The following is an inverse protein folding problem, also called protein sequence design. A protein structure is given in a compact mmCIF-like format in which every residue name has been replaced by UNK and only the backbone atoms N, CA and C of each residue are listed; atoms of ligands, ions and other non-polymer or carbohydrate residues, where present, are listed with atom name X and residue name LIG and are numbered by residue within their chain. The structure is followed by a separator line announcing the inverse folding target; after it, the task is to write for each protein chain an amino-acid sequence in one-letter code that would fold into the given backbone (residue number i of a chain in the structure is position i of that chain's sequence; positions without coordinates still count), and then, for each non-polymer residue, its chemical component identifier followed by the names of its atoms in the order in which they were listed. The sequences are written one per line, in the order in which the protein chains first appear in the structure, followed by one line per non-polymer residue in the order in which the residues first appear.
data_IF_511059274989
#
_entry.id   IF_511059274989
#
_cell.length_a   1.000
_cell.length_b   1.000
_cell.length_c   1.000
_cell.angle_alpha   90.00
_cell.angle_beta   90.00
_cell.angle_gamma   90.00
#
_symmetry.space_group_name_H-M   'P 1'
#
loop_
_entity.id
_entity.type
_entity.pdbx_description
1 polymer ?
#
# COMPACT_ATOMS: atom_id res chain seq x y z
N UNK A 1 -45.13 -15.80 -55.78
CA UNK A 1 -44.10 -16.96 -55.45
C UNK A 1 -43.74 -17.19 -53.86
N UNK A 2 -42.86 -18.00 -53.68
CA UNK A 2 -43.27 -18.48 -52.10
C UNK A 2 -41.47 -18.36 -51.95
N UNK A 3 -41.73 -17.52 -50.98
CA UNK A 3 -40.25 -16.83 -50.45
C UNK A 3 -39.24 -18.16 -50.33
N UNK A 4 -39.38 -19.31 -50.41
CA UNK A 4 -38.71 -20.19 -49.58
C UNK A 4 -38.26 -20.99 -51.58
N UNK A 5 -39.07 -20.63 -52.21
CA UNK A 5 -38.39 -21.23 -53.81
C UNK A 5 -37.74 -20.29 -54.48
N UNK A 6 -37.78 -19.08 -54.52
CA UNK A 6 -36.76 -18.29 -54.72
C UNK A 6 -35.33 -18.27 -53.94
N UNK A 7 -35.40 -19.03 -52.08
CA UNK A 7 -34.14 -18.65 -51.63
C UNK A 7 -33.56 -20.41 -52.25
N UNK A 8 -34.41 -21.40 -51.93
CA UNK A 8 -33.91 -22.71 -53.43
C UNK A 8 -33.26 -22.48 -55.00
N UNK A 9 -33.39 -21.62 -55.43
CA UNK A 9 -33.22 -21.05 -56.67
C UNK A 9 -31.67 -20.18 -56.24
N UNK A 10 -31.78 -19.28 -55.81
CA UNK A 10 -30.69 -18.49 -55.20
C UNK A 10 -29.19 -19.93 -54.64
N UNK A 11 -30.18 -20.58 -53.73
CA UNK A 11 -28.79 -21.73 -53.07
C UNK A 11 -28.31 -22.99 -54.49
N UNK A 12 -29.45 -23.03 -55.38
CA UNK A 12 -28.85 -24.08 -56.62
C UNK A 12 -27.55 -23.31 -57.41
N UNK A 13 -28.39 -21.69 -57.63
CA UNK A 13 -27.23 -20.86 -58.25
C UNK A 13 -25.69 -21.27 -57.68
N UNK A 14 -25.74 -20.84 -56.26
CA UNK A 14 -24.60 -20.62 -55.47
C UNK A 14 -23.87 -22.14 -55.29
N UNK A 15 -24.25 -22.88 -55.71
CA UNK A 15 -23.87 -24.34 -55.46
C UNK A 15 -23.51 -24.64 -56.59
N UNK A 16 -23.62 -24.15 -57.62
CA UNK A 16 -23.46 -24.23 -59.17
C UNK A 16 -21.67 -23.73 -59.62
N UNK A 17 -21.51 -22.62 -58.58
CA UNK A 17 -20.27 -21.73 -58.78
C UNK A 17 -19.15 -21.82 -57.42
N UNK A 18 -18.98 -23.13 -57.07
CA UNK A 18 -18.50 -23.31 -55.73
C UNK A 18 -17.11 -22.99 -55.34
N UNK A 19 -16.26 -22.40 -56.22
CA UNK A 19 -15.05 -21.65 -55.99
C UNK A 19 -15.19 -20.25 -55.31
N UNK A 20 -15.85 -19.36 -56.79
CA UNK A 20 -16.27 -18.26 -56.26
C UNK A 20 -17.01 -18.06 -55.10
N UNK A 21 -17.90 -18.90 -54.90
CA UNK A 21 -19.26 -18.60 -53.51
C UNK A 21 -18.16 -18.59 -52.30
N UNK A 22 -17.15 -19.59 -52.35
CA UNK A 22 -15.92 -20.39 -51.21
C UNK A 22 -15.58 -18.73 -50.42
N UNK A 23 -14.53 -18.52 -52.27
CA UNK A 23 -13.30 -17.33 -51.53
C UNK A 23 -14.28 -16.25 -51.24
N UNK A 24 -15.76 -15.71 -51.71
CA UNK A 24 -16.36 -14.38 -51.09
C UNK A 24 -16.40 -15.02 -49.60
N UNK A 25 -17.39 -16.18 -49.54
CA UNK A 25 -17.44 -16.13 -48.09
C UNK A 25 -16.44 -16.27 -46.65
N UNK A 26 -15.27 -17.05 -47.40
CA UNK A 26 -14.31 -16.98 -46.49
C UNK A 26 -13.71 -15.25 -46.54
N UNK A 27 -13.36 -14.68 -47.39
CA UNK A 27 -13.75 -13.26 -47.02
C UNK A 27 -14.23 -12.59 -46.00
N UNK A 28 -15.35 -12.63 -46.02
CA UNK A 28 -16.58 -12.08 -45.37
C UNK A 28 -16.38 -12.89 -43.99
N UNK A 29 -15.69 -13.97 -44.07
CA UNK A 29 -15.73 -14.32 -42.49
C UNK A 29 -14.27 -14.10 -41.67
N UNK A 30 -13.50 -13.75 -42.28
CA UNK A 30 -12.22 -13.58 -42.06
C UNK A 30 -12.13 -11.84 -41.66
N UNK A 31 -12.82 -10.97 -42.75
CA UNK A 31 -13.05 -9.69 -42.21
C UNK A 31 -13.77 -9.29 -40.69
N UNK A 32 -14.83 -10.56 -41.00
CA UNK A 32 -15.31 -10.23 -39.44
C UNK A 32 -14.59 -10.48 -38.30
N UNK A 33 -14.09 -11.79 -38.16
CA UNK A 33 -13.23 -12.28 -37.07
C UNK A 33 -12.30 -11.56 -37.13
N UNK A 34 -11.88 -10.69 -38.09
CA UNK A 34 -10.38 -9.61 -38.10
C UNK A 34 -11.13 -8.63 -37.04
N UNK A 35 -12.28 -7.92 -37.58
CA UNK A 35 -12.66 -6.86 -36.78
C UNK A 35 -12.95 -7.06 -35.04
N UNK A 36 -13.71 -8.00 -35.45
CA UNK A 36 -13.89 -8.61 -33.38
C UNK A 36 -12.67 -8.69 -33.15
N UNK A 37 -11.85 -9.37 -33.04
CA UNK A 37 -10.49 -9.77 -32.49
C UNK A 37 -9.83 -8.72 -32.22
N UNK A 38 -9.78 -7.37 -33.20
CA UNK A 38 -9.19 -6.38 -32.76
C UNK A 38 -9.83 -5.38 -31.87
N UNK A 39 -11.42 -5.42 -31.70
CA UNK A 39 -11.63 -5.07 -30.87
C UNK A 39 -11.96 -5.50 -29.51
N UNK A 40 -11.70 -6.97 -29.67
CA UNK A 40 -11.58 -7.85 -27.96
C UNK A 40 -10.22 -7.43 -27.11
N UNK A 41 -9.82 -7.60 -28.29
CA UNK A 41 -7.92 -7.10 -27.83
C UNK A 41 -8.04 -5.46 -27.18
N UNK A 42 -8.61 -4.68 -28.14
CA UNK A 42 -8.53 -3.13 -27.53
C UNK A 42 -8.94 -3.18 -26.18
N UNK A 43 -10.71 -3.51 -25.99
CA UNK A 43 -11.16 -3.49 -25.04
C UNK A 43 -10.39 -4.40 -23.75
N UNK A 44 -9.54 -5.77 -24.01
CA UNK A 44 -8.81 -5.94 -23.09
C UNK A 44 -7.64 -5.23 -22.72
N UNK A 45 -6.95 -4.94 -23.45
CA UNK A 45 -5.94 -3.87 -23.57
C UNK A 45 -5.82 -2.46 -22.50
N UNK A 46 -7.39 -2.02 -22.58
CA UNK A 46 -8.04 -0.93 -21.90
C UNK A 46 -8.28 -1.39 -20.81
N UNK A 47 -8.86 -2.29 -20.63
CA UNK A 47 -9.00 -2.58 -19.46
C UNK A 47 -8.39 -3.44 -18.06
N UNK A 48 -7.50 -3.51 -18.67
CA UNK A 48 -5.79 -3.92 -18.31
C UNK A 48 -4.73 -2.68 -17.91
N UNK A 49 -4.84 -1.34 -18.57
CA UNK A 49 -4.51 -0.37 -18.52
C UNK A 49 -5.20 0.38 -17.65
N UNK A 50 -6.17 0.17 -17.51
CA UNK A 50 -7.33 1.00 -16.25
C UNK A 50 -7.45 0.29 -14.99
N UNK A 51 -7.08 -1.13 -14.80
CA UNK A 51 -6.78 -1.73 -13.32
C UNK A 51 -5.18 -1.67 -12.90
N UNK A 52 -4.16 -1.10 -14.16
CA UNK A 52 -3.02 -0.71 -13.53
C UNK A 52 -3.25 0.62 -12.75
N UNK A 53 -3.64 1.25 -13.57
CA UNK A 53 -3.38 2.65 -13.40
C UNK A 53 -4.78 3.01 -11.86
N UNK A 54 -5.93 1.89 -11.71
CA UNK A 54 -6.51 2.06 -10.58
C UNK A 54 -5.43 1.44 -9.31
N UNK A 55 -4.76 0.75 -9.71
CA UNK A 55 -3.92 -0.02 -8.84
C UNK A 55 -2.54 0.78 -8.43
N UNK A 56 -2.03 1.71 -9.18
CA UNK A 56 -1.20 2.98 -9.10
C UNK A 56 -0.99 4.20 -8.12
N UNK A 57 -2.67 4.00 -7.84
CA UNK A 57 -2.78 5.11 -6.21
C UNK A 57 -2.61 6.23 -6.70
N UNK A 58 -1.98 6.94 -5.96
CA UNK A 58 -2.24 8.42 -5.88
C UNK A 58 -0.71 8.89 -6.84
N UNK A 59 -1.12 8.84 -8.20
CA UNK A 59 -0.73 9.24 -9.06
C UNK A 59 0.13 10.72 -8.91
N UNK A 60 -0.47 11.72 -8.20
CA UNK A 60 0.33 12.79 -8.03
C UNK A 60 1.76 12.49 -6.93
N UNK A 61 1.78 11.54 -5.97
CA UNK A 61 3.02 11.16 -5.35
C UNK A 61 4.33 10.61 -6.31
N UNK A 62 5.52 11.45 -5.93
CA UNK A 62 6.60 11.19 -6.14
C UNK A 62 7.56 10.79 -5.68
N UNK A 63 7.93 9.36 -5.83
CA UNK A 63 8.74 8.71 -4.73
C UNK A 63 10.50 8.66 -5.15
N UNK A 64 11.22 9.71 -4.12
CA UNK A 64 12.45 9.95 -4.39
C UNK A 64 13.08 9.65 -3.33
N UNK A 65 14.35 8.88 -3.99
CA UNK A 65 15.18 7.49 -3.79
C UNK A 65 16.54 7.82 -3.63
N UNK A 66 17.28 7.18 -2.94
CA UNK A 66 18.83 7.80 -2.68
C UNK A 66 19.78 6.75 -3.88
N UNK A 67 19.42 7.51 -4.97
CA UNK A 67 20.47 6.24 -6.30
C UNK A 67 21.82 5.76 -5.54
N UNK A 68 22.24 5.16 -4.55
CA UNK A 68 23.17 4.61 -3.85
C UNK A 68 24.60 5.37 -4.40
N UNK A 69 24.65 7.33 -4.62
CA UNK A 69 25.67 7.94 -5.00
C UNK A 69 25.90 8.41 -3.46
N UNK A 70 27.45 8.72 -3.00
CA UNK A 70 27.28 9.63 -1.76
C UNK A 70 27.24 10.58 -1.74
N UNK A 71 27.12 11.24 -2.86
CA UNK A 71 27.06 12.70 -2.70
C UNK A 71 25.41 13.22 -2.86
N UNK A 72 24.49 12.12 -3.01
CA UNK A 72 23.10 12.51 -3.01
C UNK A 72 22.44 12.28 -1.60
N UNK A 73 22.61 12.82 -0.93
CA UNK A 73 22.16 12.58 0.37
C UNK A 73 20.79 12.86 0.64
N UNK A 74 19.93 12.41 1.32
CA UNK A 74 18.14 12.52 1.69
C UNK A 74 18.33 13.65 2.81
N UNK A 75 18.37 14.86 2.62
CA UNK A 75 18.69 15.38 4.14
C UNK A 75 17.62 16.47 4.29
N UNK A 76 17.40 17.34 5.27
CA UNK A 76 16.55 18.20 5.29
C UNK A 76 16.78 19.13 4.28
N UNK A 77 18.30 19.72 3.62
CA UNK A 77 18.19 20.81 2.57
C UNK A 77 17.57 20.34 0.79
N UNK A 78 17.49 18.82 1.07
CA UNK A 78 16.91 17.74 -0.04
C UNK A 78 15.51 18.16 -0.21
N UNK A 79 15.05 17.77 1.10
CA UNK A 79 13.40 18.55 1.17
C UNK A 79 12.91 19.58 1.19
N UNK A 80 14.09 21.02 1.39
CA UNK A 80 13.36 22.80 0.73
C UNK A 80 13.82 22.34 -0.44
N UNK A 81 14.21 21.56 -0.90
CA UNK A 81 14.76 22.11 -2.11
C UNK A 81 13.19 21.44 -3.15
N UNK A 82 13.30 20.54 -2.64
CA UNK A 82 11.63 19.56 -3.49
C UNK A 82 10.65 20.26 -2.97
N UNK A 83 10.33 21.09 -1.77
CA UNK A 83 9.32 22.13 -0.94
C UNK A 83 9.60 23.37 -2.51
N UNK A 84 10.52 23.60 -2.82
CA UNK A 84 10.21 24.86 -3.68
C UNK A 84 10.36 24.57 -5.03
N UNK A 85 9.68 23.44 -5.29
CA UNK A 85 10.16 23.11 -6.65
C UNK A 85 8.58 23.78 -7.25
N UNK A 86 8.52 24.75 -8.49
CA UNK A 86 6.88 24.82 -8.77
C UNK A 86 6.21 23.87 -8.69
N UNK A 87 4.68 24.19 -8.51
CA UNK A 87 4.03 23.29 -8.38
C UNK A 87 3.91 21.62 -7.43
N UNK A 88 4.55 21.83 -6.10
CA UNK A 88 4.72 20.58 -5.32
C UNK A 88 4.11 21.13 -4.51
N UNK A 89 3.04 20.79 -4.10
CA UNK A 89 2.24 20.99 -2.61
C UNK A 89 2.95 20.60 -1.02
N UNK A 90 3.63 19.34 -1.46
CA UNK A 90 3.88 18.91 -0.35
C UNK A 90 5.28 18.15 -0.24
N UNK A 91 6.40 18.40 0.55
CA UNK A 91 7.36 17.10 0.24
C UNK A 91 7.52 16.66 1.65
N UNK A 92 7.68 15.32 1.90
CA UNK A 92 7.61 14.76 3.31
C UNK A 92 9.25 13.72 3.31
N UNK A 93 9.93 13.98 4.09
CA UNK A 93 11.11 12.99 4.28
C UNK A 93 10.26 11.94 4.89
N UNK A 94 10.54 10.29 4.60
CA UNK A 94 10.46 9.22 5.35
C UNK A 94 11.42 9.16 6.07
N UNK A 95 11.86 8.45 7.55
CA UNK A 95 12.92 7.91 8.09
C UNK A 95 12.42 6.77 8.42
N UNK A 96 13.24 5.24 8.54
CA UNK A 96 13.14 4.28 8.80
C UNK A 96 14.39 3.84 9.90
N UNK A 97 13.99 3.19 11.01
CA UNK A 97 14.71 3.09 12.14
C UNK A 97 15.72 1.48 11.55
N UNK A 98 17.07 1.80 11.67
CA UNK A 98 18.54 1.17 11.30
C UNK A 98 19.03 0.46 12.31
N UNK A 99 19.35 -0.76 11.96
CA UNK A 99 19.37 -1.39 12.87
C UNK A 99 19.02 -1.75 14.39
N UNK A 100 17.46 -1.14 14.35
CA UNK A 100 16.55 -1.41 15.83
C UNK A 100 15.65 -1.85 15.41
N UNK A 101 15.49 -2.75 16.36
CA UNK A 101 13.73 -3.59 16.32
C UNK A 101 13.30 -3.43 17.28
N UNK A 102 11.77 -3.24 16.95
CA UNK A 102 10.87 -3.09 18.16
C UNK A 102 10.12 -4.32 18.72
N UNK A 103 9.71 -4.95 20.33
CA UNK A 103 8.39 -5.42 20.13
C UNK A 103 7.41 -4.40 21.30
N UNK A 104 6.60 -4.28 20.59
CA UNK A 104 5.19 -3.62 21.31
C UNK A 104 4.37 -4.63 21.96
N UNK A 105 4.24 -3.80 23.38
CA UNK A 105 3.52 -4.65 24.34
C UNK A 105 2.21 -3.36 24.74
N UNK A 106 0.75 -4.13 25.11
CA UNK A 106 -0.15 -3.47 25.16
C UNK A 106 -1.20 -3.89 25.88
N UNK A 107 -1.92 -2.97 26.65
CA UNK A 107 -2.82 -3.59 28.03
C UNK A 107 -2.42 -4.10 29.33
N UNK A 108 -3.38 -4.40 30.06
CA UNK A 108 -2.84 -4.81 31.50
C UNK A 108 -1.96 -6.10 31.45
N UNK A 109 -0.72 -5.20 32.13
CA UNK A 109 0.53 -6.48 32.59
C UNK A 109 1.03 -7.24 31.38
N UNK A 110 1.33 -6.08 30.52
CA UNK A 110 1.91 -6.84 29.04
C UNK A 110 1.17 -8.11 28.18
N UNK A 111 0.20 -7.78 28.51
CA UNK A 111 -0.60 -9.46 27.44
C UNK A 111 -0.83 -9.27 26.36
N UNK A 112 -0.89 -8.37 25.94
CA UNK A 112 -0.60 -7.86 23.87
C UNK A 112 0.77 -7.73 23.73
N UNK A 113 0.96 -8.87 22.92
CA UNK A 113 2.22 -8.16 22.06
C UNK A 113 2.43 -8.38 20.59
N UNK A 114 3.15 -7.63 20.06
CA UNK A 114 3.03 -7.41 18.94
C UNK A 114 4.80 -7.33 18.66
N UNK A 115 5.40 -8.13 17.20
CA UNK A 115 6.31 -8.39 17.07
C UNK A 115 6.85 -7.98 15.82
N UNK A 116 7.92 -7.39 15.01
CA UNK A 116 8.51 -6.74 13.79
C UNK A 116 7.10 -5.70 13.40
N UNK A 117 7.31 -4.84 14.28
CA UNK A 117 6.02 -4.02 13.80
C UNK A 117 6.91 -2.96 12.99
N UNK A 118 6.18 -2.59 11.52
CA UNK A 118 6.95 -1.71 10.79
C UNK A 118 6.67 -0.07 11.35
N UNK A 119 7.39 0.54 11.42
CA UNK A 119 7.42 1.46 11.69
C UNK A 119 8.06 2.83 10.78
N UNK A 120 7.36 3.94 10.25
CA UNK A 120 7.76 4.95 9.86
C UNK A 120 8.10 6.02 10.28
N UNK A 121 8.71 6.82 10.30
CA UNK A 121 8.69 8.25 11.03
C UNK A 121 8.56 9.53 9.55
N UNK A 122 7.47 10.06 10.26
CA UNK A 122 7.26 11.46 9.28
C UNK A 122 7.63 12.56 9.78
N UNK A 123 8.36 13.80 8.97
CA UNK A 123 8.05 14.77 9.37
C UNK A 123 6.46 15.71 10.14
N UNK A 124 6.95 16.22 11.19
CA UNK A 124 5.13 16.58 11.76
C UNK A 124 4.15 17.79 10.96
N UNK A 125 4.92 18.66 10.59
CA UNK A 125 4.45 20.03 9.53
C UNK A 125 3.84 19.07 8.04
N UNK A 126 4.82 17.94 7.95
CA UNK A 126 3.84 17.33 6.82
C UNK A 126 2.86 16.47 6.81
N UNK A 127 2.74 15.77 7.50
CA UNK A 127 2.02 14.61 8.34
C UNK A 127 0.89 14.97 8.12
N UNK A 128 -0.13 16.18 8.49
CA UNK A 128 -1.43 16.58 8.04
C UNK A 128 -1.56 16.87 6.68
N UNK A 129 -0.42 17.43 6.27
CA UNK A 129 -0.75 17.71 4.64
C UNK A 129 -0.68 16.40 3.68
N UNK A 130 0.18 15.69 3.98
CA UNK A 130 -0.22 14.77 3.08
C UNK A 130 -1.29 14.04 2.91
N UNK A 131 -2.21 13.83 3.72
CA UNK A 131 -3.00 13.77 3.88
C UNK A 131 -3.70 12.32 4.27
N UNK A 132 -3.27 11.94 5.34
CA UNK A 132 -3.52 10.53 6.07
C UNK A 132 -5.11 10.55 6.21
N UNK A 133 -5.99 9.99 5.59
CA UNK A 133 -7.35 9.68 5.89
C UNK A 133 -7.21 8.49 7.84
N UNK A 134 -7.99 9.59 8.64
CA UNK A 134 -7.99 9.11 9.67
C UNK A 134 -9.19 8.57 9.65
N UNK A 135 -9.50 7.45 10.21
CA UNK A 135 -10.53 6.24 10.46
C UNK A 135 -11.06 6.79 11.82
N UNK A 136 -10.10 6.80 12.71
CA UNK A 136 -10.77 7.07 14.37
C UNK A 136 -9.51 8.25 14.88
N UNK A 137 -9.86 9.15 16.11
CA UNK A 137 -8.94 10.12 16.64
C UNK A 137 -8.08 11.09 15.95
N UNK A 138 -7.26 11.62 16.33
CA UNK A 138 -6.63 12.73 16.03
C UNK A 138 -5.43 12.48 15.40
N UNK A 139 -4.67 13.44 14.60
CA UNK A 139 -3.30 13.29 14.63
C UNK A 139 -1.98 13.81 16.01
N UNK A 140 -1.22 12.93 16.00
CA UNK A 140 -0.59 13.67 17.22
C UNK A 140 0.10 14.81 16.78
N UNK A 141 0.41 15.18 18.32
CA UNK A 141 1.20 17.23 18.48
C UNK A 141 1.88 17.03 19.22
N UNK A 142 2.22 16.14 20.35
CA UNK A 142 3.29 15.76 20.83
C UNK A 142 4.12 14.77 20.86
N UNK A 143 5.51 14.92 21.43
CA UNK A 143 6.80 13.71 20.86
C UNK A 143 5.81 12.11 21.87
N UNK A 144 6.24 11.30 20.98
CA UNK A 144 6.07 10.25 21.38
C UNK A 144 4.32 9.34 21.19
N UNK A 145 3.40 10.59 20.71
CA UNK A 145 2.35 10.37 20.17
C UNK A 145 2.66 9.65 18.82
N UNK A 146 1.68 9.07 18.42
CA UNK A 146 1.85 7.84 17.03
C UNK A 146 0.11 7.25 16.73
N UNK A 147 0.23 7.36 15.07
CA UNK A 147 -0.56 7.02 14.89
C UNK A 147 -0.50 5.50 14.39
N UNK A 148 -1.43 4.43 14.44
CA UNK A 148 -1.78 3.22 13.92
C UNK A 148 -2.07 2.89 12.69
N UNK A 149 -1.67 1.90 12.10
CA UNK A 149 -2.43 1.26 11.03
C UNK A 149 -3.62 1.03 11.19
N UNK A 150 -4.82 1.02 10.06
CA UNK A 150 -6.04 0.41 9.91
C UNK A 150 -5.94 -1.01 10.79
N UNK A 151 -5.16 -1.88 9.93
CA UNK A 151 -4.94 -3.33 10.54
C UNK A 151 -3.69 -3.61 11.74
N UNK A 152 -2.88 -2.32 12.14
CA UNK A 152 -1.85 -2.84 13.22
C UNK A 152 -2.71 -3.49 14.44
N UNK A 153 -3.64 -3.26 14.58
CA UNK A 153 -4.50 -3.84 15.87
C UNK A 153 -4.37 -5.95 16.11
N UNK A 154 -4.57 -6.42 14.70
CA UNK A 154 -4.67 -7.53 13.84
C UNK A 154 -3.14 -8.11 14.54
N UNK A 155 -2.16 -7.47 14.62
CA UNK A 155 -0.87 -8.02 14.81
C UNK A 155 -0.34 -8.23 16.40
N UNK A 156 -1.34 -7.74 17.32
CA UNK A 156 -1.54 -7.87 18.68
C UNK A 156 -2.28 -9.45 18.87
N UNK A 157 -0.74 -9.94 19.56
CA UNK A 157 -0.85 -11.91 20.08
C UNK A 157 -1.34 -11.44 21.71
N UNK A 158 -2.48 -12.45 21.77
CA UNK A 158 -2.84 -12.53 23.25
C UNK A 158 -2.31 -13.27 23.84
N UNK A 159 -0.94 -13.03 24.87
CA UNK A 159 0.18 -13.88 25.22
C UNK A 159 -0.59 -15.04 26.33
N UNK A 160 -1.83 -14.78 26.72
CA UNK A 160 -2.53 -15.52 27.65
C UNK A 160 -3.07 -16.80 26.95
N UNK A 161 -3.30 -16.62 25.53
CA UNK A 161 -3.63 -18.10 24.97
C UNK A 161 -2.48 -19.30 24.26
N UNK A 162 -2.78 -20.23 23.98
CA UNK A 162 -1.66 -21.32 23.57
C UNK A 162 -1.08 -20.69 21.64
N UNK A 163 0.06 -20.66 21.45
CA UNK A 163 0.49 -20.79 20.25
C UNK A 163 -0.18 -21.66 19.01
N UNK A 164 -0.57 -20.07 18.20
CA UNK A 164 -1.17 -20.70 16.58
C UNK A 164 -3.07 -20.13 16.62
N UNK A 165 -2.78 -20.11 18.26
CA UNK A 165 -4.92 -19.47 18.38
C UNK A 165 -4.48 -18.18 19.31
N UNK A 166 -3.39 -17.66 19.25
CA UNK A 166 -2.76 -16.34 19.93
C UNK A 166 -3.41 -15.08 19.01
N UNK A 167 -3.75 -15.02 18.04
CA UNK A 167 -3.92 -14.16 17.14
C UNK A 167 -5.11 -14.04 16.23
N UNK A 168 -5.41 -13.30 15.59
CA UNK A 168 -6.71 -13.19 14.54
C UNK A 168 -5.88 -12.62 13.29
N UNK A 169 -5.90 -14.18 12.65
CA UNK A 169 -5.25 -13.56 10.63
C UNK A 169 -6.44 -12.70 10.31
N UNK A 170 -5.84 -11.78 9.79
CA UNK A 170 -7.52 -11.11 8.52
C UNK A 170 -7.36 -11.82 7.35
N UNK A 171 -6.39 -12.23 6.96
CA UNK A 171 -6.34 -13.10 5.64
C UNK A 171 -7.23 -14.25 5.37
N UNK A 172 -7.42 -15.20 6.72
CA UNK A 172 -8.16 -16.34 6.86
C UNK A 172 -9.36 -16.04 6.89
N UNK A 173 -10.35 -14.31 7.22
CA UNK A 173 -11.34 -14.10 7.53
C UNK A 173 -11.33 -13.25 5.86
N UNK A 174 -10.42 -12.87 5.59
CA UNK A 174 -10.92 -11.87 3.98
C UNK A 174 -10.69 -12.81 2.59
N UNK A 175 -10.16 -13.84 2.56
CA UNK A 175 -9.95 -14.59 1.83
C UNK A 175 -10.33 -16.27 2.29
N UNK A 176 -10.97 -16.86 1.09
CA UNK A 176 -11.34 -17.88 0.88
C UNK A 176 -10.95 -18.58 -0.41
N UNK A 177 -10.04 -19.76 -0.06
CA UNK A 177 -9.40 -20.85 -1.01
C UNK A 177 -10.01 -21.90 -1.53
N UNK A 178 -10.28 -22.28 -2.84
CA UNK A 178 -11.07 -22.95 -3.08
C UNK A 178 -9.80 -24.23 -3.63
N UNK A 179 -9.51 -25.51 -3.15
CA UNK A 179 -8.47 -26.08 -2.83
C UNK A 179 -8.83 -27.17 -4.63
N UNK A 180 -9.84 -27.42 -5.10
CA UNK A 180 -10.31 -28.08 -6.29
C UNK A 180 -10.51 -27.09 -7.27
N UNK A 181 -10.71 -25.92 -7.43
CA UNK A 181 -10.07 -24.70 -8.48
C UNK A 181 -9.11 -23.70 -8.46
N UNK A 182 -8.34 -24.15 -7.26
CA UNK A 182 -7.12 -23.25 -6.87
C UNK A 182 -7.65 -21.27 -6.87
N UNK A 183 -8.96 -21.35 -7.01
CA UNK A 183 -9.02 -19.98 -7.08
C UNK A 183 -9.56 -19.45 -5.61
N UNK A 184 -8.79 -17.67 -5.42
CA UNK A 184 -9.04 -17.65 -4.37
C UNK A 184 -9.97 -16.31 -4.23
N UNK A 185 -11.24 -16.34 -3.31
CA UNK A 185 -12.42 -15.49 -3.46
C UNK A 185 -11.88 -14.21 -2.00
N UNK A 186 -12.19 -13.07 -2.47
CA UNK A 186 -12.16 -12.17 -1.60
C UNK A 186 -13.53 -12.15 -0.62
N UNK A 187 -13.51 -12.09 0.72
CA UNK A 187 -14.79 -12.59 1.33
C UNK A 187 -15.08 -10.95 1.95
N UNK A 188 -16.47 -10.89 2.25
CA UNK A 188 -16.93 -9.58 2.91
C UNK A 188 -15.73 -9.16 3.94
N UNK A 189 -15.36 -7.78 3.57
CA UNK A 189 -14.45 -7.43 4.85
C UNK A 189 -15.60 -7.04 6.26
N UNK A 190 -17.21 -7.02 6.24
CA UNK A 190 -17.80 -7.24 7.08
C UNK A 190 -17.70 -8.44 8.26
N UNK A 191 -17.20 -9.26 7.62
CA UNK A 191 -17.24 -10.50 8.60
C UNK A 191 -15.35 -10.62 9.54
N UNK A 192 -14.99 -9.62 9.43
CA UNK A 192 -13.59 -9.70 10.15
C UNK A 192 -13.94 -9.54 11.67
N UNK A 193 -13.75 -9.71 12.39
CA UNK A 193 -14.29 -9.91 13.65
C UNK A 193 -13.04 -8.49 14.14
N UNK A 194 -13.67 -8.59 15.32
CA UNK A 194 -12.96 -7.36 16.12
C UNK A 194 -11.75 -7.62 16.40
N UNK A 195 -10.27 -7.04 16.54
CA UNK A 195 -9.25 -7.30 17.41
C UNK A 195 -9.18 -7.56 18.82
N UNK A 196 -8.18 -8.15 19.09
CA UNK A 196 -8.70 -8.28 20.81
C UNK A 196 -8.09 -7.66 21.38
N UNK A 197 -7.28 -6.19 21.46
CA UNK A 197 -7.82 -4.66 21.39
C UNK A 197 -7.95 -3.82 20.81
N UNK A 198 -8.53 -2.60 20.92
CA UNK A 198 -8.52 -1.10 19.72
C UNK A 198 -7.08 -0.33 20.88
N UNK A 199 -6.85 0.11 19.85
CA UNK A 199 -5.32 0.49 19.73
C UNK A 199 -5.48 2.15 19.75
N UNK A 200 -6.70 2.56 19.13
CA UNK A 200 -6.85 4.25 19.89
C UNK A 200 -6.70 4.74 20.99
N UNK A 201 -6.00 5.72 21.45
CA UNK A 201 -6.05 5.95 22.49
C UNK A 201 -5.70 5.31 24.22
N UNK A 202 -4.51 4.14 23.19
CA UNK A 202 -3.87 3.46 24.52
C UNK A 202 -2.70 3.82 24.24
N UNK A 203 -1.52 3.54 25.65
CA UNK A 203 -0.39 3.82 25.75
C UNK A 203 0.01 2.47 25.35
N UNK A 204 0.98 2.46 24.71
CA UNK A 204 1.86 0.75 24.11
C UNK A 204 3.03 1.47 25.10
N UNK A 205 3.99 -0.23 24.94
CA UNK A 205 5.29 -0.11 25.80
C UNK A 205 5.91 -1.00 24.54
N UNK A 206 7.22 0.25 24.03
CA UNK A 206 8.14 -0.50 23.16
C UNK A 206 8.98 -1.06 24.59
N UNK A 207 9.54 -2.47 23.81
CA UNK A 207 10.98 -3.12 23.95
C UNK A 207 11.57 -3.16 22.62
N UNK A 208 12.48 -2.12 22.56
CA UNK A 208 13.53 -1.72 21.52
C UNK A 208 14.77 -2.73 21.65
N UNK A 209 15.27 -3.00 20.75
CA UNK A 209 16.75 -3.26 21.17
C UNK A 209 17.71 -3.31 19.34
N UNK A 210 18.74 -3.68 19.24
CA UNK A 210 19.59 -3.67 18.18
C UNK A 210 20.01 -4.81 17.96
N UNK A 211 20.01 -5.01 16.53
CA UNK A 211 20.89 -6.61 16.30
C UNK A 211 22.11 -6.92 16.53
N UNK A 212 23.32 -5.68 16.84
CA UNK A 212 24.66 -5.70 17.41
C UNK A 212 24.66 -5.91 18.76
N UNK A 213 23.61 -6.14 19.62
CA UNK A 213 23.00 -6.35 21.23
C UNK A 213 22.10 -6.22 21.20
N UNK A 214 21.43 -7.61 21.22
CA UNK A 214 19.95 -8.08 21.68
C UNK A 214 19.90 -8.42 23.08
N UNK A 215 20.91 -8.24 23.73
CA UNK A 215 20.62 -8.38 25.64
C UNK A 215 20.20 -6.55 25.99
N UNK A 216 21.35 -5.60 25.30
CA UNK A 216 21.02 -4.53 25.76
C UNK A 216 19.24 -4.09 25.38
N UNK A 217 18.32 -4.25 26.12
CA UNK A 217 17.03 -3.89 25.72
C UNK A 217 17.02 -2.53 26.47
N UNK A 218 15.92 -1.86 25.83
CA UNK A 218 15.74 -0.32 25.92
C UNK A 218 13.75 -0.08 26.15
N UNK A 219 13.26 0.93 26.75
CA UNK A 219 12.17 0.75 26.85
C UNK A 219 11.55 2.06 26.34
N UNK A 220 10.88 2.72 25.40
CA UNK A 220 9.85 3.63 25.75
C UNK A 220 8.46 3.14 25.51
N UNK A 221 7.77 4.25 26.05
CA UNK A 221 6.31 4.52 26.01
C UNK A 221 5.83 5.44 25.09
N UNK A 222 4.44 4.70 24.17
CA UNK A 222 3.92 5.49 23.25
C UNK A 222 2.70 5.55 23.51
N UNK A 223 1.85 6.93 22.84
CA UNK A 223 0.70 6.89 22.75
C UNK A 223 -0.26 6.83 21.50
N UNK A 224 -1.05 5.93 21.22
CA UNK A 224 -1.46 5.94 20.05
C UNK A 224 -2.99 7.28 19.50
N UNK A 225 -3.00 7.91 19.29
CA UNK A 225 -3.53 9.37 18.98
C UNK A 225 -5.14 9.06 18.14
N UNK A 226 -4.69 8.33 16.63
CA UNK A 226 -5.11 7.86 15.86
C UNK A 226 -4.98 6.75 15.53
N UNK A 227 -5.96 6.48 14.41
CA UNK A 227 -6.47 5.25 13.38
C UNK A 227 -5.87 5.64 12.00
N UNK A 228 -5.02 5.47 11.27
CA UNK A 228 -5.07 5.88 10.01
C UNK A 228 -5.84 4.80 8.50
N UNK A 229 -6.71 5.11 7.57
CA UNK A 229 -7.41 4.45 6.77
C UNK A 229 -6.26 3.54 6.08
N UNK A 230 -6.19 2.26 5.30
CA UNK A 230 -5.00 1.73 4.59
C UNK A 230 -4.83 2.78 3.61
N UNK A 231 -3.99 3.34 3.14
CA UNK A 231 -3.22 3.41 2.00
C UNK A 231 -1.85 3.18 1.31
N UNK A 232 -1.57 2.03 0.85
CA UNK A 232 -0.10 1.07 0.32
C UNK A 232 0.58 2.57 -0.52
N UNK A 233 -0.03 3.39 -1.07
CA UNK A 233 0.22 3.98 -1.39
C UNK A 233 1.23 5.38 -1.49
N UNK A 234 0.58 5.05 0.28
CA UNK A 234 1.53 6.43 0.64
C UNK A 234 2.45 5.87 1.92
N UNK A 235 2.47 4.83 2.39
CA UNK A 235 2.94 3.88 3.25
C UNK A 235 2.44 2.03 3.45
N UNK A 236 3.23 1.27 3.55
CA UNK A 236 2.59 0.12 4.37
C UNK A 236 2.44 -0.04 5.44
N UNK A 237 3.08 0.84 6.49
CA UNK A 237 2.81 1.17 8.12
C UNK A 237 1.21 1.66 8.15
N UNK A 238 0.54 2.29 6.95
CA UNK A 238 -1.05 2.43 7.03
C UNK A 238 -2.21 1.28 7.36
N UNK A 239 -1.17 0.23 7.17
CA UNK A 239 -2.11 -0.94 6.96
C UNK A 239 -1.74 -1.35 8.35
N UNK A 240 -0.49 -1.75 8.39
CA UNK A 240 -0.28 -3.13 9.69
C UNK A 240 0.73 -2.51 10.82
N UNK A 241 1.13 -1.15 10.80
CA UNK A 241 2.14 -0.35 11.13
C UNK A 241 2.18 0.87 12.32
N UNK A 242 3.01 1.47 12.51
CA UNK A 242 2.83 2.35 13.41
C UNK A 242 3.45 3.96 12.83
N UNK A 243 3.00 4.88 12.83
CA UNK A 243 3.68 6.35 12.26
C UNK A 243 3.92 7.26 13.04
N UNK A 244 5.39 7.62 13.18
CA UNK A 244 6.31 7.98 14.30
C UNK A 244 6.30 9.32 13.64
N UNK A 245 6.90 10.54 14.63
CA UNK A 245 7.46 11.67 13.67
C UNK A 245 8.58 11.11 13.86
N UNK A 246 9.25 11.78 12.73
CA UNK A 246 10.41 11.45 12.39
C UNK A 246 11.91 11.77 13.57
N UNK A 247 11.72 12.93 14.40
CA UNK A 247 12.15 13.22 15.94
C UNK A 247 12.32 12.29 16.86
N UNK A 248 10.95 11.24 17.08
CA UNK A 248 10.93 10.61 18.10
C UNK A 248 11.35 8.65 17.20
N UNK A 249 11.22 8.84 16.44
CA UNK A 249 12.53 7.89 15.62
C UNK A 249 14.17 8.27 15.56
N UNK A 250 14.24 9.78 15.55
CA UNK A 250 15.77 9.87 15.82
C UNK A 250 16.32 9.90 17.04
N UNK A 251 15.41 10.17 18.24
CA UNK A 251 15.50 9.90 19.44
C UNK A 251 15.66 8.88 20.06
N UNK A 252 15.15 7.57 19.47
CA UNK A 252 15.06 6.02 19.72
C UNK A 252 16.51 5.56 19.06
N UNK A 253 17.05 6.03 17.69
CA UNK A 253 18.12 5.81 17.19
C UNK A 253 19.22 5.66 17.86
N UNK A 254 18.78 7.40 18.85
CA UNK A 254 20.20 7.70 19.35
C UNK A 254 20.47 7.58 20.60
N UNK A 255 19.76 6.27 21.49
CA UNK A 255 19.62 5.47 22.26
C UNK A 255 21.05 4.65 22.43
N UNK A 256 20.66 4.05 20.63
CA UNK A 256 21.58 2.91 20.98
C UNK A 256 22.91 3.78 20.28
N UNK A 257 23.02 4.21 19.39
CA UNK A 257 24.53 4.71 18.62
C UNK A 257 24.03 6.51 18.83
N UNK A 258 24.32 6.95 20.18
CA UNK A 258 24.58 8.07 20.91
C UNK A 258 25.71 8.84 20.10
N UNK A 259 26.91 8.65 19.62
CA UNK A 259 28.14 9.02 18.63
C UNK A 259 27.58 8.70 16.95
N UNK A 260 26.72 8.81 16.69
CA UNK A 260 26.16 9.15 15.21
C UNK A 260 25.91 10.24 15.53
N UNK A 261 26.96 11.25 14.69
CA UNK A 261 26.47 12.69 14.25
C UNK A 261 25.82 12.67 13.22
N UNK A 262 24.89 11.43 12.30
CA UNK A 262 24.64 11.70 10.83
C UNK A 262 23.45 12.86 11.33
N UNK A 263 23.66 14.01 10.25
CA UNK A 263 22.50 14.51 10.26
C UNK A 263 21.45 13.78 9.73
N UNK A 264 19.81 14.05 10.28
CA UNK A 264 18.91 13.45 9.55
C UNK A 264 18.74 12.74 7.91
N UNK A 265 19.16 11.37 8.15
CA UNK A 265 19.31 10.49 6.68
C UNK A 265 17.84 10.32 6.21
N UNK A 266 17.26 10.82 4.98
CA UNK A 266 15.48 10.18 5.21
C UNK A 266 15.91 8.60 3.97
N UNK A 267 15.54 8.11 4.35
CA UNK A 267 15.57 6.69 3.63
C UNK A 267 14.68 6.72 1.88
N UNK A 268 13.74 8.09 2.03
CA UNK A 268 13.25 8.18 0.81
C UNK A 268 12.59 9.59 0.64
N UNK A 269 12.26 10.35 0.21
CA UNK A 269 11.31 12.00 0.20
C UNK A 269 10.26 12.00 -0.82
N UNK A 270 8.86 11.52 -0.22
CA UNK A 270 8.15 11.83 -0.74
C UNK A 270 7.54 13.30 -1.28
N UNK A 271 7.11 13.67 -2.30
CA UNK A 271 7.11 14.73 -3.02
C UNK A 271 5.51 14.82 -3.85
N UNK A 272 4.51 15.66 -3.01
CA UNK A 272 3.26 15.59 -3.67
C UNK A 272 2.99 16.35 -4.90
N UNK A 273 2.61 16.75 -6.10
CA UNK A 273 2.24 17.61 -6.87
C UNK A 273 0.90 18.01 -6.45
N UNK A 274 0.69 19.14 -6.96
CA UNK A 274 -0.90 19.86 -6.96
C UNK A 274 -1.87 19.07 -8.05
N UNK A 275 -1.39 18.76 -8.91
CA UNK A 275 -2.21 18.36 -9.80
C UNK A 275 -1.14 17.11 -10.78
N UNK A 276 -1.95 16.24 -11.22
CA UNK A 276 -1.49 15.12 -12.25
C UNK A 276 -0.85 15.57 -13.26
N UNK A 277 -0.95 16.11 -13.91
CA UNK A 277 -0.81 17.43 -15.09
C UNK A 277 0.87 17.61 -15.09
N UNK A 278 1.14 18.08 -13.77
CA UNK A 278 2.28 19.09 -13.31
C UNK A 278 3.39 18.03 -12.60
N UNK A 279 3.06 16.70 -12.60
CA UNK A 279 4.10 15.60 -12.29
C UNK A 279 5.39 15.31 -13.07
N UNK A 280 4.95 16.01 -14.51
CA UNK A 280 6.11 15.42 -15.51
C UNK A 280 6.85 16.81 -15.75
N UNK A 281 6.62 18.13 -14.86
CA UNK A 281 7.25 19.23 -14.63
C UNK A 281 8.46 19.28 -13.45
N UNK A 282 8.10 19.09 -12.65
CA UNK A 282 8.80 18.45 -11.07
C UNK A 282 9.97 17.28 -11.44
#
# INVERSE_FOLDING_TARGET
MKLIDMIKMTLQNLTRRKSRTILTVLGVVVGCCAIVTMMSIGFGVQNSQQIMLEGMGDLTLIQVYSGGRKDTKLDDDAIRKFQNIANVDVAVGKTQLNNVNMTVYAGDNDRYQMQWVNVVGINKDAMEKFGFQLLEGSYPKQPFEVLAGQYAAYNLMDTLRPDGSNTISRWDYMYSYDPNTGEMTENDPSSLPDPYMQLNGQTLKLELFSYDNYDSKKYQEVKVTGIVKEDYNKDYSTSEGLIFFTTDLEAIQKMFYPTSSQKTEYSEIYVKAKDISQVADI
#
